data_IF_371645568019
#
_entry.id   IF_371645568019
#
_cell.length_a   1.000
_cell.length_b   1.000
_cell.length_c   1.000
_cell.angle_alpha   90.00
_cell.angle_beta   90.00
_cell.angle_gamma   90.00
#
_symmetry.space_group_name_H-M   'P 1'
#
loop_
_entity.id
_entity.type
_entity.pdbx_description
1 polymer ?
#
# COMPACT_ATOMS: atom_id res chain seq x y z
N UNK A 1 7.72 11.76 -16.13
CA UNK A 1 6.91 12.20 -16.61
C UNK A 1 6.03 13.21 -16.26
N UNK A 2 5.47 12.47 -15.18
CA UNK A 2 4.19 13.23 -14.11
C UNK A 2 4.76 14.73 -14.12
N UNK A 3 6.26 15.03 -13.32
CA UNK A 3 6.75 15.82 -12.31
C UNK A 3 7.58 17.00 -13.76
N UNK A 4 7.48 16.65 -14.99
CA UNK A 4 8.13 17.18 -16.13
C UNK A 4 6.43 18.21 -16.60
N UNK A 5 5.81 17.22 -16.70
CA UNK A 5 4.66 18.01 -17.20
C UNK A 5 3.77 18.93 -16.13
N UNK A 6 3.97 18.86 -14.92
CA UNK A 6 3.65 19.29 -13.76
C UNK A 6 4.26 21.08 -13.81
N UNK A 7 5.59 20.66 -14.38
CA UNK A 7 6.52 22.08 -15.00
C UNK A 7 6.21 22.62 -15.79
N UNK A 8 5.71 22.14 -16.77
CA UNK A 8 6.38 22.57 -18.27
C UNK A 8 4.33 23.55 -18.63
N UNK A 9 3.25 22.42 -17.95
CA UNK A 9 1.78 22.71 -18.34
C UNK A 9 1.50 24.43 -17.37
N UNK A 10 0.42 24.61 -17.85
CA UNK A 10 -0.43 26.09 -16.53
C UNK A 10 -1.70 25.18 -16.27
N UNK A 11 -2.03 23.89 -16.21
CA UNK A 11 -2.84 23.47 -16.01
C UNK A 11 -2.80 21.75 -14.60
N UNK A 12 -3.55 21.73 -13.88
CA UNK A 12 -3.33 20.68 -12.69
C UNK A 12 -2.84 19.26 -13.35
N UNK A 13 -1.94 18.70 -12.98
CA UNK A 13 -1.59 17.27 -13.15
C UNK A 13 -1.32 16.60 -12.51
N UNK A 14 -1.71 15.20 -12.82
CA UNK A 14 -2.15 14.21 -11.60
C UNK A 14 -2.37 12.75 -12.09
N UNK A 15 -1.12 11.97 -11.40
CA UNK A 15 -1.58 10.50 -11.65
C UNK A 15 -2.00 9.92 -11.06
N UNK A 16 -3.33 9.35 -11.00
CA UNK A 16 -4.36 8.66 -10.58
C UNK A 16 -3.93 7.52 -10.17
N UNK A 17 -2.99 6.32 -10.90
CA UNK A 17 -2.63 5.01 -10.53
C UNK A 17 -2.03 5.53 -9.01
N UNK A 18 -1.21 6.14 -9.22
CA UNK A 18 -0.16 6.89 -7.85
C UNK A 18 -1.08 7.91 -6.89
N UNK A 19 -1.76 8.86 -6.92
CA UNK A 19 -2.36 9.96 -5.77
C UNK A 19 -3.41 9.28 -5.48
N UNK A 20 -4.05 8.72 -6.49
CA UNK A 20 -5.54 8.44 -6.35
C UNK A 20 -5.51 7.11 -5.52
N UNK A 21 -4.79 6.35 -5.75
CA UNK A 21 -4.50 4.67 -4.97
C UNK A 21 -3.85 5.27 -3.47
N UNK A 22 -3.28 6.04 -3.49
CA UNK A 22 -2.80 6.49 -2.32
C UNK A 22 -3.70 6.88 -1.26
N UNK A 23 -4.37 8.31 -1.55
CA UNK A 23 -5.55 9.12 -0.96
C UNK A 23 -6.58 7.40 -0.56
N UNK A 24 -6.92 6.55 -1.52
CA UNK A 24 -8.01 5.57 -1.40
C UNK A 24 -7.23 4.89 -0.14
N UNK A 25 -6.19 4.25 -0.42
CA UNK A 25 -5.53 2.92 0.33
C UNK A 25 -5.60 3.42 1.59
N UNK A 26 -5.33 5.10 2.17
CA UNK A 26 -4.70 5.87 3.32
C UNK A 26 -6.10 6.04 3.87
N UNK A 27 -7.23 6.30 3.69
CA UNK A 27 -8.57 6.42 3.72
C UNK A 27 -8.79 5.15 4.21
N UNK A 28 -8.53 3.95 3.78
CA UNK A 28 -9.32 2.51 3.82
C UNK A 28 -8.40 1.90 5.23
N UNK A 29 -6.79 2.35 5.12
CA UNK A 29 -6.06 1.67 6.39
C UNK A 29 -6.47 2.67 7.55
N UNK A 30 -6.72 4.12 7.62
CA UNK A 30 -7.37 4.89 8.83
C UNK A 30 -8.40 4.21 9.63
N UNK A 31 -9.64 3.74 8.79
CA UNK A 31 -11.16 3.10 9.25
C UNK A 31 -10.72 2.01 9.30
N UNK A 32 -9.75 0.94 9.03
CA UNK A 32 -9.07 -0.38 9.64
C UNK A 32 -8.69 -0.01 10.87
N UNK A 33 -7.58 0.49 10.84
CA UNK A 33 -7.29 0.65 12.20
C UNK A 33 -8.10 1.02 13.34
N UNK A 34 -8.51 1.96 12.92
CA UNK A 34 -10.03 2.45 14.09
C UNK A 34 -10.92 0.67 14.44
N UNK A 35 -11.17 0.08 13.56
CA UNK A 35 -11.84 -0.90 13.64
C UNK A 35 -11.21 -1.99 14.66
N UNK A 36 -9.62 -1.83 14.16
CA UNK A 36 -9.01 -3.11 15.18
C UNK A 36 -8.35 -2.38 16.19
N UNK A 37 -8.59 -0.84 17.02
CA UNK A 37 -8.19 -0.08 17.89
C UNK A 37 -6.69 0.22 18.00
N UNK A 38 -5.76 -0.18 16.77
CA UNK A 38 -4.45 -0.37 16.39
C UNK A 38 -4.32 1.45 16.38
N UNK A 39 -3.38 1.92 16.65
CA UNK A 39 -2.29 3.31 16.49
C UNK A 39 -1.72 3.33 15.29
N UNK A 40 -1.77 4.14 14.08
CA UNK A 40 -0.64 3.88 12.71
C UNK A 40 0.90 4.01 13.32
N UNK A 41 1.44 4.51 13.66
CA UNK A 41 2.73 4.64 14.88
C UNK A 41 2.90 3.60 15.17
N UNK A 42 2.10 2.48 15.74
CA UNK A 42 2.38 1.24 16.11
C UNK A 42 2.34 -0.09 15.73
N UNK A 43 2.35 0.23 14.76
CA UNK A 43 1.32 -1.29 13.65
C UNK A 43 2.65 -1.36 12.46
N UNK A 44 3.51 -2.45 12.38
CA UNK A 44 3.97 -3.06 11.91
C UNK A 44 3.31 -3.09 10.18
N UNK A 45 3.91 -2.49 8.89
CA UNK A 45 3.60 -2.45 7.96
C UNK A 45 4.47 -2.87 6.90
N UNK A 46 3.82 -4.34 6.09
CA UNK A 46 4.54 -5.00 5.03
C UNK A 46 4.18 -4.19 3.62
N UNK A 47 4.75 -3.67 3.09
CA UNK A 47 4.34 -2.87 1.46
C UNK A 47 5.47 -3.78 0.37
N UNK A 48 4.13 -4.61 -0.25
CA UNK A 48 4.72 -5.41 -1.47
C UNK A 48 4.88 -4.76 -2.91
N UNK A 49 6.26 -4.18 -3.49
CA UNK A 49 5.91 -3.23 -4.61
C UNK A 49 6.36 -2.22 -4.27
N UNK A 50 7.18 -2.04 -5.40
CA UNK A 50 8.72 -0.44 -5.01
C UNK A 50 7.63 0.51 -6.63
N UNK A 51 6.89 0.11 -6.85
CA UNK A 51 6.68 1.36 -8.31
C UNK A 51 5.81 2.35 -7.74
N UNK A 52 5.46 3.10 -8.55
CA UNK A 52 5.19 4.71 -8.26
C UNK A 52 3.92 4.51 -7.29
N UNK A 53 3.27 3.69 -7.65
CA UNK A 53 1.91 3.57 -6.60
C UNK A 53 2.51 3.28 -4.83
N UNK A 54 3.19 2.00 -4.77
CA UNK A 54 3.86 1.89 -3.27
C UNK A 54 4.20 2.90 -2.85
N UNK A 55 5.68 3.79 -3.65
CA UNK A 55 6.36 4.75 -2.69
C UNK A 55 4.81 5.77 -2.27
N UNK A 56 4.42 6.25 -3.33
CA UNK A 56 3.08 7.24 -2.97
C UNK A 56 2.48 6.88 -1.82
N UNK A 57 1.76 5.50 -1.51
CA UNK A 57 1.14 4.94 -0.59
C UNK A 57 1.72 5.54 0.49
N UNK A 58 3.26 4.76 0.74
CA UNK A 58 4.48 4.76 1.67
C UNK A 58 4.46 6.56 2.36
N UNK A 59 4.68 6.62 1.14
CA UNK A 59 4.56 8.35 1.71
C UNK A 59 3.69 9.20 2.82
N UNK A 60 2.50 8.69 2.06
CA UNK A 60 1.07 9.24 2.42
C UNK A 60 1.16 8.52 3.97
N UNK A 61 1.38 7.05 4.53
CA UNK A 61 0.96 6.83 5.62
C UNK A 61 2.14 7.16 6.62
N UNK A 62 3.49 7.53 6.20
CA UNK A 62 4.40 8.29 7.01
C UNK A 62 3.92 9.79 7.63
N UNK A 63 2.62 10.52 6.66
CA UNK A 63 2.61 11.92 6.25
C UNK A 63 1.48 11.93 7.42
N UNK A 64 0.48 10.69 7.68
CA UNK A 64 -0.40 9.92 8.62
C UNK A 64 -0.07 9.67 9.90
N UNK A 65 1.58 9.46 10.39
CA UNK A 65 1.87 9.38 11.75
C UNK A 65 1.95 7.79 11.20
N UNK A 66 2.42 7.15 10.49
CA UNK A 66 3.31 5.34 10.51
C UNK A 66 4.65 5.56 10.95
N UNK A 67 5.63 5.11 11.56
CA UNK A 67 7.05 5.34 11.82
C UNK A 67 7.35 4.30 10.64
N UNK A 68 8.99 5.44 10.39
CA UNK A 68 9.41 4.51 8.73
C UNK A 68 10.15 3.50 9.35
N UNK A 69 10.80 2.97 10.31
CA UNK A 69 11.34 1.71 11.15
C UNK A 69 9.85 0.56 11.25
N UNK A 70 8.81 0.75 11.42
CA UNK A 70 7.59 0.15 10.98
C UNK A 70 7.25 -0.43 9.67
N UNK A 71 7.66 0.09 8.41
CA UNK A 71 7.74 -0.29 7.17
C UNK A 71 8.99 -0.84 6.97
N UNK A 72 8.06 -2.31 6.47
CA UNK A 72 9.17 -3.42 5.20
C UNK A 72 8.83 -3.44 4.15
N UNK A 73 9.23 -2.83 3.05
CA UNK A 73 8.90 -2.47 1.96
C UNK A 73 9.60 -3.63 0.62
N UNK A 74 9.21 -4.35 -0.02
CA UNK A 74 9.52 -5.70 -0.84
C UNK A 74 9.17 -5.05 -2.04
N UNK A 75 10.28 -5.60 -3.15
CA UNK A 75 10.41 -5.69 -4.23
C UNK A 75 10.52 -7.23 -4.74
N UNK A 76 10.92 -7.47 -6.11
CA UNK A 76 10.99 -8.15 -7.08
C UNK A 76 12.31 -9.57 -6.43
N UNK A 77 13.07 -8.98 -5.79
CA UNK A 77 14.20 -9.62 -5.53
C UNK A 77 14.05 -9.54 -3.72
N UNK A 78 12.93 -9.23 -3.57
CA UNK A 78 13.00 -9.40 -2.14
C UNK A 78 12.36 -8.26 -0.98
N UNK A 79 12.67 -7.91 -0.05
CA UNK A 79 12.70 -7.28 1.07
C UNK A 79 14.24 -6.25 0.83
N UNK A 80 13.77 -4.99 0.60
CA UNK A 80 14.29 -3.78 0.59
C UNK A 80 15.29 -3.19 1.56
N UNK A 81 16.67 -3.65 1.53
CA UNK A 81 17.84 -3.86 2.46
C UNK A 81 18.79 -2.50 2.03
N UNK A 82 19.16 -1.91 3.11
CA UNK A 82 20.27 -1.00 3.26
C UNK A 82 21.58 -1.11 2.27
N UNK A 83 21.80 -2.64 2.65
CA UNK A 83 22.95 -3.19 2.13
C UNK A 83 23.06 -3.88 0.90
N UNK A 84 22.20 -3.73 -0.16
CA UNK A 84 21.89 -4.00 -1.72
C UNK A 84 22.10 -3.32 -2.30
N UNK A 85 22.84 -3.76 -3.55
CA UNK A 85 23.68 -2.89 -3.91
C UNK A 85 22.05 -2.31 -5.23
N UNK A 86 22.60 -1.33 -5.97
CA UNK A 86 21.55 -0.43 -6.84
C UNK A 86 20.34 -0.47 -6.89
N UNK A 87 20.26 0.05 -5.85
CA UNK A 87 18.60 0.86 -5.11
C UNK A 87 18.77 2.04 -5.92
N UNK A 88 17.21 2.62 -6.16
CA UNK A 88 17.28 4.07 -6.72
C UNK A 88 16.84 4.98 -4.87
N UNK A 89 17.17 6.08 -5.49
CA UNK A 89 16.66 7.18 -4.64
C UNK A 89 15.56 6.66 -3.67
N UNK A 90 14.29 6.51 -4.71
CA UNK A 90 13.08 6.22 -3.98
C UNK A 90 13.37 4.31 -2.86
N UNK A 91 13.95 3.79 -3.86
CA UNK A 91 13.91 2.81 -2.74
C UNK A 91 14.73 2.79 -1.45
N UNK A 92 15.96 3.60 -1.78
CA UNK A 92 16.81 4.13 -0.52
C UNK A 92 16.45 4.78 0.53
N UNK A 93 14.98 5.51 0.43
CA UNK A 93 14.14 5.99 1.31
C UNK A 93 13.62 4.97 2.11
N UNK A 94 12.91 3.51 2.01
CA UNK A 94 12.34 2.72 2.78
C UNK A 94 13.08 1.85 2.93
N UNK A 95 14.26 1.82 2.76
CA UNK A 95 15.72 0.80 2.91
C UNK A 95 15.62 0.72 4.29
N UNK A 96 15.37 -0.94 4.67
CA UNK A 96 14.91 -1.45 6.21
C UNK A 96 16.86 -1.63 6.16
N UNK A 97 17.17 -1.51 7.82
CA UNK A 97 18.64 -2.12 8.05
C UNK A 97 18.22 -3.71 9.22
N UNK A 98 16.56 -4.44 9.02
CA UNK A 98 16.69 -5.75 9.74
C UNK A 98 17.50 -6.59 8.59
N UNK A 99 17.46 -7.38 9.64
CA UNK A 99 17.89 -8.92 8.75
C UNK A 99 17.04 -9.75 8.21
N UNK A 100 16.22 -9.86 7.54
CA UNK A 100 15.18 -10.31 7.16
C UNK A 100 15.02 -9.86 4.99
N UNK A 101 14.99 -10.89 4.31
CA UNK A 101 14.96 -10.93 3.09
C UNK A 101 13.78 -10.93 2.10
N UNK A 102 12.80 -11.87 2.88
CA UNK A 102 11.82 -12.70 1.78
C UNK A 102 10.80 -11.83 2.41
N UNK A 103 9.11 -12.06 1.31
CA UNK A 103 7.80 -11.38 1.57
C UNK A 103 7.75 -12.28 3.24
N UNK A 104 7.57 -13.44 2.79
CA UNK A 104 7.54 -14.59 4.16
C UNK A 104 8.20 -14.00 5.33
N UNK A 105 9.13 -13.34 5.41
CA UNK A 105 9.96 -12.87 6.49
C UNK A 105 8.98 -11.88 6.91
N UNK A 106 9.48 -10.80 5.84
CA UNK A 106 8.59 -9.46 6.42
C UNK A 106 6.97 -9.35 6.63
N UNK A 107 6.07 -10.83 6.62
CA UNK A 107 5.59 -10.87 6.89
C UNK A 107 4.83 -10.79 8.49
N UNK A 108 6.07 -12.37 9.17
CA UNK A 108 5.73 -12.34 10.12
C UNK A 108 5.64 -11.48 11.23
N UNK A 109 4.33 -11.31 11.94
CA UNK A 109 4.24 -10.46 13.12
C UNK A 109 3.91 -8.99 12.70
N UNK A 110 3.38 -9.01 10.65
CA UNK A 110 2.59 -7.56 10.73
C UNK A 110 1.60 -7.86 10.79
N UNK A 111 1.10 -6.25 11.05
CA UNK A 111 -0.22 -5.97 11.76
C UNK A 111 -0.75 -5.45 9.68
N UNK A 112 -0.08 -5.17 8.63
CA UNK A 112 -0.95 -4.54 8.05
C UNK A 112 -0.21 -4.76 6.77
N UNK A 113 -0.56 -5.34 5.84
CA UNK A 113 -0.32 -5.99 4.30
C UNK A 113 -0.77 -5.04 3.77
N UNK A 114 0.04 -4.53 2.62
CA UNK A 114 -0.04 -3.69 1.36
C UNK A 114 0.32 -4.04 -0.15
N UNK A 115 -0.41 -5.00 -0.74
CA UNK A 115 -0.49 -5.46 -1.88
C UNK A 115 -0.02 -4.62 -3.28
N UNK A 116 0.87 -4.35 -4.06
CA UNK A 116 0.74 -3.32 -5.27
C UNK A 116 1.92 -4.22 -6.24
N UNK A 117 2.06 -5.07 -6.07
CA UNK A 117 2.96 -5.98 -7.17
C UNK A 117 2.15 -6.85 -8.43
N UNK A 118 2.22 -8.29 -7.82
CA UNK A 118 1.56 -8.84 -8.69
C UNK A 118 0.67 -10.37 -7.95
N UNK A 119 -0.02 -11.02 -8.58
CA UNK A 119 -1.13 -11.71 -8.21
C UNK A 119 -0.49 -13.02 -7.95
N UNK A 120 -1.20 -13.99 -6.91
CA UNK A 120 -0.82 -15.09 -6.22
C UNK A 120 -0.14 -15.37 -5.68
N UNK A 121 0.62 -14.29 -5.01
CA UNK A 121 2.53 -14.45 -4.11
C UNK A 121 2.30 -14.62 -2.73
N UNK A 122 1.21 -14.84 -1.98
CA UNK A 122 0.55 -14.19 -0.73
C UNK A 122 0.34 -15.63 -0.27
N UNK A 123 0.51 -16.47 0.64
CA UNK A 123 0.04 -17.52 0.82
C UNK A 123 -0.59 -17.91 2.01
N UNK A 124 -1.83 -18.96 2.34
CA UNK A 124 -2.22 -18.62 4.16
C UNK A 124 -1.14 -18.48 4.64
N UNK A 125 0.20 -19.77 4.72
CA UNK A 125 0.91 -19.57 5.70
C UNK A 125 1.47 -18.31 6.08
N UNK A 126 1.71 -17.13 5.11
CA UNK A 126 2.17 -16.06 5.31
C UNK A 126 1.14 -15.20 5.97
N UNK A 127 -0.59 -15.35 5.54
CA UNK A 127 -1.39 -14.83 6.27
C UNK A 127 -1.35 -15.49 7.89
N UNK A 128 -1.13 -16.70 8.14
CA UNK A 128 -1.46 -16.92 9.81
C UNK A 128 -0.27 -16.48 10.04
N UNK A 129 0.88 -16.22 9.85
CA UNK A 129 2.10 -15.97 10.32
C UNK A 129 1.88 -14.07 11.10
N UNK A 130 1.22 -13.48 10.19
CA UNK A 130 0.38 -11.85 10.67
C UNK A 130 0.04 -11.59 12.20
N UNK A 131 0.16 -10.71 12.42
CA UNK A 131 -0.71 -10.12 13.82
C UNK A 131 -1.86 -10.61 14.06
N UNK A 132 -2.31 -10.38 15.56
CA UNK A 132 -3.79 -10.59 15.84
C UNK A 132 -4.53 -9.61 15.03
N UNK A 133 -5.90 -9.77 14.43
CA UNK A 133 -6.55 -9.01 13.40
C UNK A 133 -5.73 -7.63 12.33
N UNK A 134 -5.46 -8.60 11.22
CA UNK A 134 -4.42 -8.37 10.78
C UNK A 134 -5.28 -7.69 9.35
N UNK A 135 -5.09 -6.26 9.25
CA UNK A 135 -5.62 -5.30 7.65
C UNK A 135 -4.64 -5.83 6.71
N UNK A 136 -5.70 -6.73 5.42
CA UNK A 136 -4.48 -6.83 4.10
C UNK A 136 -5.48 -6.42 2.87
N UNK A 137 -4.49 -5.62 2.09
CA UNK A 137 -4.75 -4.83 0.83
C UNK A 137 -4.37 -5.73 -0.05
N UNK A 138 -4.67 -6.22 -0.63
CA UNK A 138 -4.63 -7.13 -2.27
C UNK A 138 -5.07 -6.27 -3.14
N UNK A 139 -4.40 -5.54 -3.54
CA UNK A 139 -4.62 -4.09 -5.04
C UNK A 139 -4.26 -4.74 -5.88
N UNK A 140 -2.90 -5.72 -6.03
CA UNK A 140 -2.88 -6.07 -7.42
C UNK A 140 -3.68 -6.08 -8.48
N UNK A 141 -3.49 -5.93 -9.97
CA UNK A 141 -4.71 -6.16 -10.47
C UNK A 141 -4.39 -7.04 -12.14
N UNK A 142 -4.86 -7.47 -12.78
CA UNK A 142 -6.61 -7.92 -12.47
C UNK A 142 -6.82 -9.16 -11.46
N UNK A 143 -5.21 -9.92 -10.98
CA UNK A 143 -5.20 -11.18 -9.79
C UNK A 143 -4.99 -10.12 -8.95
N UNK A 144 -5.92 -10.02 -7.28
CA UNK A 144 -4.64 -10.26 -6.26
C UNK A 144 -3.83 -10.70 -5.72
N UNK A 145 -2.98 -10.43 -4.72
CA UNK A 145 -1.97 -11.02 -4.45
C UNK A 145 -2.19 -12.85 -3.67
N UNK A 146 -3.43 -12.43 -2.97
CA UNK A 146 -4.43 -13.75 -2.44
C UNK A 146 -5.67 -13.22 -3.07
N UNK A 147 -6.53 -14.25 -3.34
CA UNK A 147 -7.60 -14.28 -3.32
C UNK A 147 -8.70 -13.91 -2.17
N UNK A 148 -10.00 -13.15 -2.44
CA UNK A 148 -10.54 -12.82 -1.17
C UNK A 148 -10.99 -13.83 -0.54
N UNK A 149 -11.58 -14.90 -0.95
CA UNK A 149 -12.26 -16.00 -0.61
C UNK A 149 -11.08 -16.83 0.58
N UNK A 150 -10.03 -16.80 -0.23
CA UNK A 150 -8.74 -18.20 0.41
C UNK A 150 -8.59 -17.17 1.80
N UNK A 151 -8.21 -15.70 1.48
CA UNK A 151 -8.25 -15.53 2.85
C UNK A 151 -9.08 -15.41 3.95
N UNK A 152 -10.03 -14.72 3.42
CA UNK A 152 -10.92 -15.03 4.35
C UNK A 152 -11.36 -16.44 4.75
N UNK A 153 -11.06 -17.63 3.98
CA UNK A 153 -11.13 -18.82 5.03
C UNK A 153 -10.09 -19.12 5.63
N UNK A 154 -8.61 -18.70 5.43
CA UNK A 154 -7.37 -18.36 6.08
C UNK A 154 -7.54 -18.07 7.21
N UNK A 155 -8.84 -17.05 7.65
CA UNK A 155 -8.54 -16.31 9.27
C UNK A 155 -10.18 -15.37 9.44
N UNK A 156 -10.44 -15.94 10.07
CA UNK A 156 -11.90 -14.95 10.46
C UNK A 156 -11.54 -13.61 10.82
N UNK A 157 -10.21 -13.45 11.94
CA UNK A 157 -9.92 -12.00 12.00
C UNK A 157 -9.59 -10.81 11.40
N UNK A 158 -9.42 -11.32 9.82
CA UNK A 158 -8.86 -10.45 8.72
C UNK A 158 -9.93 -9.14 8.36
N UNK A 159 -9.50 -8.33 8.16
CA UNK A 159 -9.82 -6.94 7.35
C UNK A 159 -9.59 -7.15 6.14
N UNK A 160 -9.82 -8.03 5.33
CA UNK A 160 -9.77 -8.19 3.59
C UNK A 160 -10.10 -7.02 2.65
N UNK A 161 -9.47 -6.57 1.87
CA UNK A 161 -9.89 -5.94 0.60
C UNK A 161 -9.29 -5.98 -0.68
N UNK A 162 -9.50 -6.22 -1.23
CA UNK A 162 -9.10 -6.01 -3.10
C UNK A 162 -9.35 -4.52 -3.83
N UNK A 163 -8.57 -4.50 -5.03
CA UNK A 163 -8.48 -3.22 -5.63
C UNK A 163 -10.04 -3.39 -6.68
N UNK A 164 -10.95 -4.80 -6.31
CA UNK A 164 -12.12 -5.27 -6.98
C UNK A 164 -13.38 -4.56 -6.37
N UNK A 165 -14.18 -4.68 -7.88
CA UNK A 165 -15.61 -4.00 -7.27
C UNK A 165 -16.67 -5.21 -6.95
N UNK A 166 -16.32 -6.30 -7.03
CA UNK A 166 -16.65 -7.65 -6.92
C UNK A 166 -16.94 -8.05 -5.85
N UNK A 167 -15.64 -7.70 -4.68
CA UNK A 167 -15.68 -8.13 -3.78
C UNK A 167 -15.99 -7.07 -2.56
N UNK A 168 -16.12 -7.09 -0.95
CA UNK A 168 -16.23 -6.44 -0.21
C UNK A 168 -14.80 -5.57 -0.26
N UNK A 169 -14.97 -4.53 0.67
CA UNK A 169 -13.99 -3.58 1.03
C UNK A 169 -12.87 -2.99 -0.84
N UNK A 170 -13.92 -2.41 -1.47
CA UNK A 170 -12.63 -2.24 -2.41
C UNK A 170 -12.19 -1.30 -1.96
N UNK A 171 -10.78 -0.93 -2.47
CA UNK A 171 -9.50 -0.14 -2.62
C UNK A 171 -8.99 -0.31 -3.97
N UNK A 172 -9.40 1.09 -4.17
CA UNK A 172 -9.03 1.03 -5.79
C UNK A 172 -9.18 2.82 -6.07
N UNK A 173 -8.01 3.04 -6.96
CA UNK A 173 -7.95 4.86 -7.17
C UNK A 173 -9.60 5.04 -7.96
N UNK A 174 -10.40 4.52 -8.73
CA UNK A 174 -11.42 5.22 -8.79
C UNK A 174 -12.11 5.29 -7.89
N UNK A 175 -12.20 4.98 -6.94
CA UNK A 175 -13.34 5.17 -5.78
C UNK A 175 -12.87 6.87 -5.23
N UNK A 176 -11.76 7.29 -5.70
CA UNK A 176 -11.36 9.01 -4.92
C UNK A 176 -11.30 9.95 -6.42
N UNK A 177 -11.10 9.29 -7.82
CA UNK A 177 -11.15 9.93 -8.60
C UNK A 177 -12.42 10.70 -9.05
N UNK A 178 -13.77 10.56 -8.79
CA UNK A 178 -14.74 11.72 -9.07
C UNK A 178 -14.65 12.83 -8.42
N UNK A 179 -14.25 12.54 -6.81
CA UNK A 179 -13.99 14.04 -5.95
C UNK A 179 -12.67 14.36 -6.39
N UNK A 180 -11.56 13.99 -6.34
CA UNK A 180 -10.49 14.86 -6.58
C UNK A 180 -10.75 15.83 -7.64
N UNK A 181 -11.38 15.31 -8.92
CA UNK A 181 -11.60 16.04 -10.29
C UNK A 181 -12.61 17.26 -9.50
N UNK A 182 -13.93 16.79 -8.85
CA UNK A 182 -14.66 18.05 -8.64
C UNK A 182 -14.04 19.30 -7.70
N UNK A 183 -13.35 18.64 -6.66
CA UNK A 183 -12.73 19.85 -5.74
C UNK A 183 -11.75 20.32 -6.84
N UNK A 184 -10.75 20.07 -7.18
CA UNK A 184 -10.04 21.03 -8.28
C UNK A 184 -10.62 21.86 -9.09
N UNK A 185 -12.41 21.05 -10.10
CA UNK A 185 -12.57 22.37 -10.48
C UNK A 185 -13.04 23.54 -9.77
N UNK A 186 -13.58 23.25 -8.81
CA UNK A 186 -14.60 23.90 -7.64
C UNK A 186 -13.44 25.34 -6.79
N UNK A 187 -12.11 24.63 -6.93
CA UNK A 187 -10.99 25.85 -6.63
C UNK A 187 -10.49 26.53 -7.88
N UNK A 188 -10.81 25.68 -9.12
CA UNK A 188 -10.07 26.26 -9.98
C UNK A 188 -8.73 26.02 -9.91
N UNK A 189 -8.29 25.02 -9.84
CA UNK A 189 -6.93 23.96 -9.56
C UNK A 189 -5.94 24.99 -10.48
N UNK A 190 -4.63 25.41 -10.46
CA UNK A 190 -4.01 25.76 -11.68
C UNK A 190 -3.00 25.08 -11.45
N UNK A 191 -2.29 24.38 -10.42
CA UNK A 191 -1.08 23.33 -9.99
C UNK A 191 -1.40 22.20 -8.85
#
# INVERSE_FOLDING_TARGET
IEKRLIEELDIPVMHDDQHGTAIISAAALKNALEIIEKDIAEVKIVVNGAGAAAISCTRLYLRLGAKNENIVMCDSKGVIRRDRDNLTSQKQEFATTEDINTLEEAMQNADVFIGLSKGDIVTPEMLLSMSKDPIVFAMANPIPEISYDLACATRDDIIMATGRSDHPNQVNNVLGFPFIFRGALDVRATK
#
